data_IF_382724936511
#
_entry.id   IF_382724936511
#
_cell.length_a   1.000
_cell.length_b   1.000
_cell.length_c   1.000
_cell.angle_alpha   90.00
_cell.angle_beta   90.00
_cell.angle_gamma   90.00
#
_symmetry.space_group_name_H-M   'P 1'
#
loop_
_entity.id
_entity.type
_entity.pdbx_description
1 polymer ?
#
# COMPACT_ATOMS: atom_id res chain seq x y z
N UNK A 1 -39.59 -3.12 18.82
CA UNK A 1 -39.36 -1.87 18.00
C UNK A 1 -37.83 -2.12 18.40
N UNK A 2 -36.55 -2.38 17.45
CA UNK A 2 -35.24 -2.72 17.98
C UNK A 2 -34.32 -0.98 17.92
N UNK A 3 -34.48 -0.40 19.22
CA UNK A 3 -33.99 0.92 19.66
C UNK A 3 -32.40 0.54 19.12
N UNK A 4 -31.69 1.88 18.23
CA UNK A 4 -30.32 1.04 18.43
C UNK A 4 -30.04 1.94 19.51
N UNK A 5 -29.29 1.36 20.23
CA UNK A 5 -28.30 0.99 21.50
C UNK A 5 -26.74 1.50 20.73
N UNK A 6 -25.96 2.02 21.94
CA UNK A 6 -24.72 2.37 21.77
C UNK A 6 -23.59 1.45 21.15
N UNK A 7 -24.26 0.44 21.58
CA UNK A 7 -23.50 -0.83 20.56
C UNK A 7 -23.77 -0.48 18.96
N UNK A 8 -25.34 -0.76 18.47
CA UNK A 8 -25.23 -0.24 17.45
C UNK A 8 -24.87 1.19 16.63
N UNK A 9 -24.15 1.84 17.51
CA UNK A 9 -23.93 3.45 16.96
C UNK A 9 -22.36 2.76 16.63
N UNK A 10 -22.04 2.39 17.57
CA UNK A 10 -20.08 1.91 17.57
C UNK A 10 -20.14 1.53 16.05
N UNK A 11 -21.09 -0.04 15.92
CA UNK A 11 -21.04 -0.74 15.01
C UNK A 11 -21.24 -0.22 13.74
N UNK A 12 -21.79 0.75 13.61
CA UNK A 12 -22.19 1.73 12.32
C UNK A 12 -21.17 2.76 12.09
N UNK A 13 -20.42 3.34 13.04
CA UNK A 13 -19.52 4.11 13.29
C UNK A 13 -17.99 3.58 13.01
N UNK A 14 -17.72 1.97 13.59
CA UNK A 14 -16.69 1.18 12.96
C UNK A 14 -16.53 0.93 11.53
N UNK A 15 -18.03 0.96 10.82
CA UNK A 15 -18.13 0.28 9.14
C UNK A 15 -17.89 1.15 8.28
N UNK A 16 -18.40 3.07 8.96
CA UNK A 16 -18.15 4.02 8.07
C UNK A 16 -16.79 4.08 8.31
N UNK A 17 -15.96 4.10 9.17
CA UNK A 17 -14.32 3.92 9.16
C UNK A 17 -13.56 3.24 8.25
N UNK A 18 -13.92 1.77 8.43
CA UNK A 18 -13.52 0.83 7.69
C UNK A 18 -14.03 1.11 5.60
N UNK A 19 -15.12 0.97 5.62
CA UNK A 19 -15.79 1.75 4.22
C UNK A 19 -14.45 3.22 4.14
N UNK A 20 -14.62 4.18 4.58
CA UNK A 20 -13.47 5.58 4.24
C UNK A 20 -12.14 4.54 3.81
N UNK A 21 -11.25 4.31 4.92
CA UNK A 21 -10.57 3.74 4.52
C UNK A 21 -10.11 2.89 3.57
N UNK A 22 -10.95 1.65 3.22
CA UNK A 22 -10.99 1.15 1.78
C UNK A 22 -10.88 1.79 0.68
N UNK A 23 -12.10 2.96 0.32
CA UNK A 23 -12.58 4.10 -0.49
C UNK A 23 -10.81 4.55 -0.65
N UNK A 24 -10.14 5.14 0.36
CA UNK A 24 -9.03 6.01 0.16
C UNK A 24 -7.93 5.19 0.26
N UNK A 25 -7.53 4.06 0.23
CA UNK A 25 -6.34 3.35 0.18
C UNK A 25 -5.90 3.50 -1.53
N UNK A 26 -4.75 4.25 -1.21
CA UNK A 26 -3.85 4.19 -2.58
C UNK A 26 -3.39 3.11 -3.31
N UNK A 27 -3.87 2.94 -4.71
CA UNK A 27 -3.71 1.42 -5.43
C UNK A 27 -1.98 1.62 -5.85
N UNK A 28 -1.63 0.77 -5.29
CA UNK A 28 -0.14 0.34 -5.24
C UNK A 28 0.33 0.46 -6.87
N UNK A 29 0.49 1.51 -7.51
CA UNK A 29 0.59 2.11 -8.95
C UNK A 29 2.14 1.86 -9.54
N UNK A 30 2.67 0.98 -9.45
CA UNK A 30 4.09 0.12 -9.91
C UNK A 30 3.62 0.20 -11.29
N UNK A 31 4.83 1.40 -12.24
CA UNK A 31 4.66 1.26 -13.60
C UNK A 31 5.78 0.44 -13.98
N UNK A 32 5.14 -0.72 -15.20
CA UNK A 32 6.34 -1.77 -15.65
C UNK A 32 7.38 -0.75 -16.57
N UNK A 33 8.15 -0.76 -16.58
CA UNK A 33 9.28 -0.26 -17.45
C UNK A 33 9.75 -0.97 -18.27
N UNK A 34 10.20 -2.53 -17.51
CA UNK A 34 10.60 -3.23 -18.74
C UNK A 34 11.93 -3.79 -18.49
N UNK A 35 12.48 -3.16 -17.41
CA UNK A 35 13.65 -3.19 -16.49
C UNK A 35 13.30 -2.89 -14.78
N UNK A 36 14.50 -3.85 -14.23
CA UNK A 36 13.82 -3.80 -12.26
C UNK A 36 14.03 -2.34 -12.09
N UNK A 37 13.19 -2.32 -11.32
CA UNK A 37 13.29 -0.70 -10.39
C UNK A 37 14.21 -0.75 -9.35
N UNK A 38 15.05 -1.60 -8.82
CA UNK A 38 16.17 -2.05 -8.28
C UNK A 38 17.74 -1.62 -8.66
N UNK A 39 18.10 -2.70 -9.91
CA UNK A 39 19.53 -2.74 -10.20
C UNK A 39 19.44 -2.61 -11.96
N UNK A 40 18.00 -2.15 -12.76
CA UNK A 40 17.96 -1.39 -14.09
C UNK A 40 18.44 -2.82 -15.10
N UNK A 41 18.36 -3.73 -14.39
CA UNK A 41 18.79 -4.94 -15.53
C UNK A 41 17.55 -5.43 -16.37
N UNK A 42 17.20 -5.48 -17.55
CA UNK A 42 16.25 -5.93 -18.29
C UNK A 42 15.77 -7.56 -18.09
N UNK A 43 14.28 -6.72 -17.52
CA UNK A 43 13.26 -7.75 -17.54
C UNK A 43 12.20 -8.47 -18.26
N UNK A 44 11.62 -9.06 -18.68
CA UNK A 44 10.57 -10.31 -19.29
C UNK A 44 9.29 -9.80 -18.54
N UNK A 45 9.59 -10.01 -17.45
CA UNK A 45 7.80 -10.02 -17.18
C UNK A 45 8.20 -9.88 -15.47
N UNK A 46 7.25 -9.07 -14.51
CA UNK A 46 7.46 -8.26 -13.43
C UNK A 46 7.84 -7.10 -13.28
N UNK A 47 8.23 -6.72 -11.83
CA UNK A 47 8.83 -5.63 -11.60
C UNK A 47 10.34 -5.42 -11.04
N UNK A 48 11.18 -6.76 -10.93
CA UNK A 48 12.40 -7.13 -10.32
C UNK A 48 13.15 -8.07 -11.06
N UNK A 49 13.75 -8.56 -11.07
CA UNK A 49 14.80 -9.86 -11.63
C UNK A 49 14.47 -10.24 -10.61
N UNK A 50 14.58 -10.67 -9.10
CA UNK A 50 14.59 -11.19 -8.39
C UNK A 50 13.93 -10.72 -6.66
N UNK A 51 13.36 -11.87 -6.16
CA UNK A 51 12.68 -11.16 -5.09
C UNK A 51 13.92 -10.60 -3.96
N UNK A 52 15.40 -10.77 -3.86
CA UNK A 52 16.02 -9.84 -3.20
C UNK A 52 16.05 -8.36 -3.93
N UNK A 53 15.93 -8.11 -5.01
CA UNK A 53 15.84 -6.95 -5.52
C UNK A 53 14.32 -5.71 -5.29
N UNK A 54 13.10 -6.94 -5.02
CA UNK A 54 11.83 -6.02 -4.54
C UNK A 54 12.48 -5.82 -3.13
N UNK A 55 13.02 -6.71 -2.27
CA UNK A 55 12.98 -6.31 -0.42
C UNK A 55 14.21 -5.16 -0.79
N UNK A 56 15.28 -5.01 -1.45
CA UNK A 56 15.94 -3.84 -1.32
C UNK A 56 15.41 -2.35 -2.22
N UNK A 57 14.95 -2.73 -2.92
CA UNK A 57 13.91 -1.42 -3.50
C UNK A 57 12.89 -0.87 -2.34
N UNK A 58 12.15 -1.79 -1.65
CA UNK A 58 11.36 -1.81 -0.75
C UNK A 58 12.16 -1.01 0.52
N UNK A 59 12.92 -1.60 1.20
CA UNK A 59 13.69 -1.00 2.22
C UNK A 59 14.50 0.59 1.84
N UNK A 60 14.85 0.56 0.78
CA UNK A 60 15.09 2.13 -0.29
C UNK A 60 13.88 3.03 -0.10
N UNK A 61 13.11 3.02 -0.54
CA UNK A 61 11.76 3.67 -0.62
C UNK A 61 11.07 3.48 0.53
N UNK A 62 11.27 2.93 1.71
CA UNK A 62 11.06 3.00 2.99
C UNK A 62 11.85 4.29 3.76
N UNK A 63 13.39 4.08 3.11
CA UNK A 63 13.98 4.92 3.85
C UNK A 63 14.17 6.23 3.41
N UNK A 64 13.52 6.89 2.19
CA UNK A 64 13.52 7.78 1.37
C UNK A 64 12.16 8.44 2.25
N UNK A 65 11.43 7.25 2.33
CA UNK A 65 10.18 8.20 3.27
C UNK A 65 10.61 8.63 4.81
N UNK A 66 11.28 8.11 5.52
CA UNK A 66 11.36 8.16 6.69
C UNK A 66 12.52 9.88 6.51
N UNK A 67 13.55 9.95 5.63
CA UNK A 67 14.12 11.26 5.34
C UNK A 67 12.96 12.39 5.04
N UNK A 68 12.21 11.86 3.96
CA UNK A 68 11.22 13.31 3.80
C UNK A 68 10.38 13.52 5.47
N UNK A 69 10.40 12.81 5.92
CA UNK A 69 9.80 13.29 7.15
C UNK A 69 10.68 14.04 8.45
N UNK A 70 11.44 14.09 8.11
CA UNK A 70 12.84 14.44 9.12
C UNK A 70 13.08 16.27 8.82
#
# INVERSE_FOLDING_TARGET
MNFADPIDEAAEREQQLIAVALANRPAPQMTYTGECHYCEEPIAKGHFCSDECRTDHERMVWAEKQRRLA
#
